data_IF_987697988849
#
_entry.id   IF_987697988849
#
_cell.length_a   1.000
_cell.length_b   1.000
_cell.length_c   1.000
_cell.angle_alpha   90.00
_cell.angle_beta   90.00
_cell.angle_gamma   90.00
#
_symmetry.space_group_name_H-M   'P 1'
#
loop_
_entity.id
_entity.type
_entity.pdbx_description
1 polymer ?
#
# COMPACT_ATOMS: atom_id res chain seq x y z
N UNK A 1 15.89 42.02 16.16
CA UNK A 1 16.44 41.05 17.04
C UNK A 1 16.62 39.67 16.97
N UNK A 2 17.98 39.26 16.46
CA UNK A 2 18.11 37.99 15.51
C UNK A 2 18.68 36.83 16.76
N UNK A 3 17.76 35.66 16.79
CA UNK A 3 17.70 34.81 17.50
C UNK A 3 18.94 33.95 16.69
N UNK A 4 19.83 33.61 17.54
CA UNK A 4 20.98 32.90 17.84
C UNK A 4 20.67 31.64 18.53
N UNK A 5 20.55 30.65 18.24
CA UNK A 5 20.03 29.30 18.47
C UNK A 5 21.64 28.68 18.58
N UNK A 6 22.13 29.05 19.29
CA UNK A 6 23.44 28.24 19.67
C UNK A 6 23.19 26.64 20.02
N UNK A 7 23.89 25.79 18.59
CA UNK A 7 23.53 25.00 18.68
C UNK A 7 25.01 23.98 19.63
N UNK A 8 24.64 23.72 20.63
CA UNK A 8 25.64 23.13 21.48
C UNK A 8 26.06 21.86 21.04
N UNK A 9 27.50 21.62 20.69
CA UNK A 9 27.74 20.69 20.20
C UNK A 9 28.04 19.19 21.39
N UNK A 10 27.98 18.35 21.00
CA UNK A 10 27.84 17.12 22.08
C UNK A 10 29.35 17.21 22.68
N UNK A 11 29.74 17.31 23.77
CA UNK A 11 30.91 16.97 24.34
C UNK A 11 31.14 15.08 24.02
N UNK A 12 32.65 15.20 23.26
CA UNK A 12 32.53 13.59 22.76
C UNK A 12 33.41 13.40 23.95
N UNK A 13 33.05 12.62 24.96
CA UNK A 13 33.59 12.09 25.85
C UNK A 13 34.21 10.68 25.33
N UNK A 14 35.61 10.68 25.87
CA UNK A 14 36.22 9.27 25.01
C UNK A 14 36.34 8.00 25.79
N UNK A 15 35.00 8.22 26.56
CA UNK A 15 35.07 6.93 27.18
C UNK A 15 33.91 5.80 26.00
N UNK A 16 34.43 4.26 25.95
CA UNK A 16 33.81 3.35 24.80
C UNK A 16 32.33 3.19 25.51
N UNK A 17 31.52 3.56 24.29
CA UNK A 17 29.94 3.64 25.32
C UNK A 17 30.12 1.87 25.62
N UNK A 18 29.39 1.13 26.52
CA UNK A 18 29.06 0.35 27.44
C UNK A 18 28.61 -0.33 26.19
N UNK A 19 29.03 -1.85 25.88
CA UNK A 19 28.61 -2.58 24.70
C UNK A 19 27.28 -2.90 24.65
N UNK A 20 26.64 -1.77 23.63
CA UNK A 20 25.21 -2.09 23.86
C UNK A 20 25.14 -3.83 23.01
N UNK A 21 24.67 -4.10 24.00
CA UNK A 21 24.00 -5.58 23.33
C UNK A 21 22.81 -5.30 22.31
N UNK A 22 23.13 -4.97 21.44
CA UNK A 22 22.17 -4.45 20.47
C UNK A 22 20.83 -5.81 19.70
N UNK A 23 20.13 -6.07 21.11
CA UNK A 23 18.97 -7.09 20.74
C UNK A 23 17.59 -5.97 19.64
N UNK A 24 18.40 -5.29 18.89
CA UNK A 24 17.76 -4.17 18.00
C UNK A 24 17.34 -4.71 17.06
N UNK A 25 15.89 -3.75 16.48
CA UNK A 25 15.73 -4.34 15.09
C UNK A 25 16.23 -3.08 14.78
N UNK A 26 16.35 -3.26 13.11
CA UNK A 26 16.98 -2.35 12.38
C UNK A 26 16.33 -1.57 11.71
N UNK A 27 16.57 0.14 11.93
CA UNK A 27 16.00 1.16 10.91
C UNK A 27 17.00 1.62 9.57
N UNK A 28 16.44 1.46 8.19
CA UNK A 28 16.63 1.81 6.42
C UNK A 28 16.37 3.02 6.85
N UNK A 29 16.73 4.26 6.83
CA UNK A 29 16.20 5.60 6.70
C UNK A 29 17.22 6.28 5.17
N UNK A 30 16.27 7.14 4.62
CA UNK A 30 16.53 7.53 3.20
C UNK A 30 16.30 7.13 2.14
N UNK A 31 15.96 5.97 2.37
CA UNK A 31 15.22 5.31 1.07
C UNK A 31 15.24 5.99 -0.29
N UNK A 32 14.28 6.67 0.25
CA UNK A 32 13.99 7.79 -1.33
C UNK A 32 14.98 8.42 -1.98
N UNK A 33 16.40 8.73 -0.91
CA UNK A 33 17.28 9.21 -1.56
C UNK A 33 18.34 8.71 -2.39
N UNK A 34 18.19 6.89 -2.28
CA UNK A 34 18.96 6.14 -2.72
C UNK A 34 19.51 5.80 -4.65
N UNK A 35 18.14 6.34 -5.14
CA UNK A 35 18.26 6.80 -6.37
C UNK A 35 17.32 6.15 -7.28
N UNK A 36 16.83 7.36 -8.28
CA UNK A 36 15.41 7.13 -8.99
C UNK A 36 15.24 5.47 -9.97
N UNK A 37 16.85 5.19 -10.01
CA UNK A 37 16.70 3.46 -10.55
C UNK A 37 16.27 2.44 -10.27
N UNK A 38 14.92 1.75 -10.26
CA UNK A 38 14.92 0.82 -9.36
C UNK A 38 15.98 -0.32 -9.42
N UNK A 39 16.44 -1.04 -10.25
CA UNK A 39 16.97 -1.99 -10.28
C UNK A 39 18.61 -1.75 -9.06
N UNK A 40 18.75 -0.67 -9.44
CA UNK A 40 19.75 0.10 -8.72
C UNK A 40 19.78 0.02 -6.96
N UNK A 41 18.38 0.45 -6.66
CA UNK A 41 17.74 0.63 -5.10
C UNK A 41 17.67 -1.63 -4.96
N UNK A 42 17.54 -1.87 -5.65
CA UNK A 42 16.75 -3.06 -5.52
C UNK A 42 18.08 -4.28 -5.33
N UNK A 43 19.39 -3.67 -5.71
CA UNK A 43 20.44 -3.98 -6.08
C UNK A 43 21.31 -3.67 -4.19
N UNK A 44 21.02 -2.55 -4.27
CA UNK A 44 21.52 -2.13 -3.34
C UNK A 44 21.06 -2.55 -1.56
N UNK A 45 19.81 -2.90 -1.69
CA UNK A 45 18.63 -3.04 -0.34
C UNK A 45 19.33 -4.88 -0.64
N UNK A 46 19.45 -5.71 -1.33
CA UNK A 46 20.07 -6.87 -1.08
C UNK A 46 20.91 -7.00 -0.81
N UNK A 47 22.23 -5.97 -0.73
CA UNK A 47 23.21 -6.04 -0.91
C UNK A 47 23.60 -5.56 0.91
N UNK A 48 22.39 -4.55 1.29
CA UNK A 48 22.55 -3.79 2.83
C UNK A 48 21.93 -5.06 3.77
N UNK A 49 20.99 -5.79 3.19
CA UNK A 49 20.26 -6.82 4.21
C UNK A 49 21.11 -8.43 4.12
N UNK A 50 22.29 -8.64 2.86
CA UNK A 50 22.93 -9.42 3.28
C UNK A 50 24.16 -9.71 4.06
N UNK A 51 24.46 -8.04 4.31
CA UNK A 51 25.59 -7.98 5.06
C UNK A 51 24.71 -7.33 6.67
N UNK A 52 23.94 -7.41 6.99
CA UNK A 52 23.45 -6.85 8.38
C UNK A 52 22.61 -8.30 8.57
N UNK A 53 22.04 -9.52 7.89
CA UNK A 53 21.72 -10.97 8.21
C UNK A 53 23.58 -11.13 8.54
N UNK A 54 24.30 -11.43 7.79
CA UNK A 54 25.60 -11.93 7.87
C UNK A 54 26.31 -11.52 9.29
N UNK A 55 25.70 -10.36 9.71
CA UNK A 55 26.43 -9.73 11.19
C UNK A 55 25.56 -10.57 12.15
N UNK A 56 24.74 -11.11 12.07
CA UNK A 56 23.89 -11.40 13.34
C UNK A 56 23.99 -12.69 13.76
N UNK A 57 24.47 -12.76 15.07
CA UNK A 57 24.75 -14.32 15.29
C UNK A 57 23.76 -15.30 15.54
N UNK A 58 23.89 -16.75 15.67
CA UNK A 58 23.08 -17.35 15.05
C UNK A 58 22.21 -17.70 16.15
N UNK A 59 22.26 -17.60 17.54
CA UNK A 59 21.70 -17.50 18.43
C UNK A 59 20.84 -16.33 19.38
N UNK A 60 20.40 -15.37 18.12
CA UNK A 60 19.45 -14.12 18.52
C UNK A 60 18.09 -14.21 18.02
N UNK A 61 17.41 -13.46 18.68
CA UNK A 61 16.00 -13.17 18.46
C UNK A 61 15.96 -12.67 17.33
N UNK A 62 15.02 -13.31 15.77
CA UNK A 62 15.04 -13.06 14.53
C UNK A 62 15.05 -11.45 14.38
N UNK A 63 16.12 -10.74 14.36
CA UNK A 63 16.42 -9.36 13.76
C UNK A 63 14.88 -8.98 13.42
N UNK A 64 13.87 -7.90 13.05
CA UNK A 64 13.06 -7.11 12.25
C UNK A 64 13.77 -5.97 11.79
N UNK A 65 13.69 -5.97 10.43
CA UNK A 65 14.04 -4.47 9.67
C UNK A 65 13.00 -3.76 9.34
N UNK A 66 13.08 -2.25 9.26
CA UNK A 66 12.25 -1.16 8.58
C UNK A 66 13.03 -0.39 8.12
N UNK A 67 11.92 -0.60 6.78
CA UNK A 67 12.69 0.69 6.12
C UNK A 67 11.75 1.93 5.80
N UNK A 68 11.70 2.89 5.77
CA UNK A 68 10.92 4.29 6.18
C UNK A 68 11.41 5.20 4.75
N UNK A 69 10.23 6.22 4.78
CA UNK A 69 10.00 6.71 3.36
C UNK A 69 9.65 5.84 1.73
N UNK A 70 9.47 4.85 1.78
CA UNK A 70 9.19 4.25 0.55
C UNK A 70 7.97 4.65 -0.18
N UNK A 71 8.10 5.46 -1.28
CA UNK A 71 7.56 6.09 -1.90
C UNK A 71 6.75 5.10 -3.69
N UNK A 72 6.70 4.10 -3.80
CA UNK A 72 6.42 3.02 -4.76
C UNK A 72 5.97 2.12 -4.37
N UNK A 73 4.90 1.45 -5.11
CA UNK A 73 4.16 0.24 -4.80
C UNK A 73 5.30 -1.33 -4.64
N UNK A 74 6.58 -0.57 -5.85
CA UNK A 74 7.52 -1.70 -6.57
C UNK A 74 8.30 -2.24 -5.14
N UNK A 75 8.96 -1.01 -4.55
CA UNK A 75 9.74 -0.46 -3.39
C UNK A 75 9.39 -1.21 -2.50
N UNK A 76 7.85 -1.24 -2.60
CA UNK A 76 7.24 -2.51 -1.36
C UNK A 76 7.71 -3.85 -1.68
N UNK A 77 7.04 -4.13 -2.52
CA UNK A 77 7.44 -5.27 -2.80
C UNK A 77 8.82 -6.01 -3.07
N UNK A 78 10.08 -5.16 -3.33
CA UNK A 78 11.35 -5.40 -3.26
C UNK A 78 11.20 -5.19 -2.19
N UNK A 79 11.12 -4.45 -1.06
CA UNK A 79 11.65 -4.70 0.29
C UNK A 79 10.64 -5.77 1.70
N UNK A 80 9.83 -6.45 0.66
CA UNK A 80 9.14 -7.57 1.06
C UNK A 80 10.13 -9.04 1.04
N UNK A 81 10.21 -8.97 -0.33
CA UNK A 81 11.39 -10.18 -1.30
C UNK A 81 12.83 -9.71 -0.38
N UNK A 82 13.32 -8.71 -0.14
CA UNK A 82 14.94 -8.98 0.68
C UNK A 82 14.31 -9.55 2.16
N UNK A 83 13.07 -9.55 2.95
CA UNK A 83 13.07 -9.81 4.14
C UNK A 83 12.33 -8.84 5.04
N UNK A 84 12.73 -7.11 4.70
CA UNK A 84 12.09 -6.25 5.33
C UNK A 84 10.68 -6.70 5.86
N UNK A 85 10.39 -6.54 7.52
CA UNK A 85 8.99 -6.59 8.34
C UNK A 85 8.37 -5.30 8.43
N UNK A 86 9.00 -4.02 8.37
CA UNK A 86 8.35 -3.19 8.82
C UNK A 86 8.72 -2.41 7.28
N UNK A 87 7.57 -0.88 7.17
CA UNK A 87 7.68 -0.34 5.65
C UNK A 87 7.15 0.61 6.26
N UNK A 88 7.79 1.90 5.86
CA UNK A 88 6.98 2.90 6.58
C UNK A 88 6.95 3.87 5.45
N UNK A 89 5.77 4.04 5.35
CA UNK A 89 5.04 4.94 3.23
C UNK A 89 4.33 5.89 3.91
N UNK A 90 4.77 7.41 2.93
CA UNK A 90 3.49 8.75 2.79
C UNK A 90 2.62 8.66 2.01
N UNK A 91 2.70 7.25 0.92
CA UNK A 91 2.01 7.70 -0.38
C UNK A 91 0.31 7.10 0.08
N UNK A 92 0.22 6.87 0.84
CA UNK A 92 -1.74 6.94 1.40
C UNK A 92 -2.16 8.12 0.98
N UNK A 93 -1.49 9.06 2.34
CA UNK A 93 -2.03 10.49 2.60
C UNK A 93 -1.21 11.31 1.12
N UNK A 94 -0.21 11.11 0.74
CA UNK A 94 -0.01 11.94 -0.82
C UNK A 94 -0.62 11.40 -1.63
N UNK A 95 -0.97 10.45 -2.11
CA UNK A 95 -1.69 9.98 -2.93
C UNK A 95 -3.58 10.12 -3.28
N UNK A 96 -3.87 10.19 -1.82
CA UNK A 96 -5.07 11.09 -1.56
C UNK A 96 -5.56 12.22 -1.66
N UNK A 97 -4.53 13.11 -1.55
CA UNK A 97 -4.44 14.89 -1.55
C UNK A 97 -4.24 15.13 -2.82
N UNK A 98 -3.66 14.24 -3.38
CA UNK A 98 -3.54 13.90 -5.17
C UNK A 98 -4.66 13.65 -5.98
N UNK A 99 -5.67 13.69 -5.26
CA UNK A 99 -6.82 12.98 -6.37
C UNK A 99 -7.21 11.41 -6.70
N UNK A 100 -5.77 10.78 -6.24
CA UNK A 100 -5.35 9.12 -6.88
C UNK A 100 -5.88 8.06 -5.88
N UNK A 101 -6.64 7.24 -6.57
CA UNK A 101 -6.82 6.07 -5.81
C UNK A 101 -5.90 4.80 -6.38
N UNK A 102 -5.50 4.31 -5.41
CA UNK A 102 -5.03 2.65 -5.77
C UNK A 102 -5.66 1.68 -6.29
N UNK A 103 -5.90 1.17 -7.15
CA UNK A 103 -6.80 0.01 -7.66
C UNK A 103 -5.85 -1.33 -8.22
N UNK A 104 -5.34 -1.61 -7.04
CA UNK A 104 -5.29 -2.93 -7.25
C UNK A 104 -5.60 -4.31 -7.12
N UNK A 105 -5.57 -5.51 -7.96
CA UNK A 105 -6.78 -6.55 -7.62
C UNK A 105 -5.63 -7.70 -7.07
N UNK A 106 -6.03 -7.70 -5.49
CA UNK A 106 -5.66 -8.74 -4.95
C UNK A 106 -6.32 -9.74 -4.67
N UNK A 107 -7.18 -10.51 -5.29
CA UNK A 107 -7.79 -11.61 -5.48
C UNK A 107 -7.03 -12.36 -5.47
N UNK A 108 -6.48 -13.14 -4.77
CA UNK A 108 -5.97 -14.85 -5.19
C UNK A 108 -7.06 -15.55 -5.31
N UNK A 109 -6.91 -15.49 -7.14
CA UNK A 109 -7.59 -16.65 -7.50
C UNK A 109 -7.30 -17.98 -6.90
N UNK A 110 -8.56 -18.66 -6.36
CA UNK A 110 -8.12 -19.73 -6.04
C UNK A 110 -8.97 -20.41 -7.73
N UNK A 111 -7.77 -20.72 -8.06
CA UNK A 111 -8.07 -22.24 -9.76
C UNK A 111 -9.28 -22.28 -9.68
N UNK A 112 -10.16 -21.82 -10.20
CA UNK A 112 -11.49 -22.85 -10.17
C UNK A 112 -12.94 -22.11 -10.14
N UNK A 113 -13.22 -20.84 -9.46
CA UNK A 113 -14.53 -20.29 -9.43
C UNK A 113 -14.62 -19.54 -11.04
N UNK A 114 -16.03 -19.83 -11.78
CA UNK A 114 -15.75 -19.42 -12.87
C UNK A 114 -16.74 -18.03 -12.36
N UNK A 115 -16.33 -16.60 -13.06
CA UNK A 115 -17.01 -15.97 -12.77
C UNK A 115 -16.49 -14.53 -12.06
N UNK A 116 -15.41 -14.49 -11.53
CA UNK A 116 -14.84 -12.87 -11.33
C UNK A 116 -14.50 -12.09 -12.34
N UNK A 117 -14.99 -10.96 -12.78
CA UNK A 117 -15.09 -10.47 -13.92
C UNK A 117 -13.39 -9.44 -14.06
N UNK A 118 -12.86 -10.71 -14.67
CA UNK A 118 -11.23 -10.12 -14.96
C UNK A 118 -11.08 -9.20 -15.70
N UNK A 119 -11.77 -8.12 -15.64
CA UNK A 119 -11.74 -7.20 -16.91
C UNK A 119 -11.49 -5.52 -15.69
N UNK A 120 -11.36 -5.92 -14.54
CA UNK A 120 -11.95 -4.51 -13.38
C UNK A 120 -10.89 -3.37 -13.89
N UNK A 121 -9.52 -4.27 -13.57
CA UNK A 121 -8.58 -3.73 -13.73
C UNK A 121 -7.70 -3.33 -15.20
N UNK A 122 -8.23 -4.16 -16.13
CA UNK A 122 -7.62 -3.68 -17.56
C UNK A 122 -8.61 -2.46 -18.05
N UNK A 123 -9.22 -1.50 -17.15
CA UNK A 123 -9.70 -0.49 -17.61
C UNK A 123 -8.48 0.47 -17.92
N UNK A 124 -8.42 0.87 -19.32
CA UNK A 124 -7.56 2.10 -20.21
C UNK A 124 -7.15 3.57 -19.00
N UNK A 125 -8.36 3.20 -17.90
CA UNK A 125 -8.23 4.41 -16.95
C UNK A 125 -7.21 4.19 -15.83
N UNK A 126 -6.95 3.15 -15.32
CA UNK A 126 -6.04 2.25 -14.52
C UNK A 126 -4.63 2.34 -15.15
N UNK A 127 -4.12 3.12 -14.53
CA UNK A 127 -2.37 3.19 -15.19
C UNK A 127 -1.21 2.77 -13.49
N UNK A 128 -0.70 1.71 -14.02
CA UNK A 128 0.24 1.60 -12.83
C UNK A 128 -0.64 1.02 -11.44
N UNK A 129 -1.54 0.85 -11.48
CA UNK A 129 -2.47 0.23 -10.36
C UNK A 129 -2.88 1.68 -9.80
N UNK A 130 -3.20 2.66 -10.78
CA UNK A 130 -3.48 4.12 -9.88
C UNK A 130 -4.49 4.55 -10.94
N UNK A 131 -5.27 5.70 -10.35
CA UNK A 131 -6.54 5.94 -10.76
C UNK A 131 -6.42 7.60 -10.62
N UNK A 132 -6.05 8.21 -11.20
CA UNK A 132 -6.32 9.83 -11.37
C UNK A 132 -7.91 10.62 -11.23
N UNK A 133 -8.54 10.31 -10.45
CA UNK A 133 -10.07 10.84 -10.30
C UNK A 133 -10.21 12.55 -10.00
N UNK A 134 -8.94 13.43 -10.59
CA UNK A 134 -8.82 14.59 -11.37
C UNK A 134 -9.39 14.82 -12.76
N UNK A 135 -9.61 13.54 -13.14
CA UNK A 135 -9.94 13.41 -14.96
C UNK A 135 -11.09 13.14 -15.45
N UNK A 136 -11.50 14.45 -16.37
CA UNK A 136 -12.98 14.90 -16.85
C UNK A 136 -13.42 13.63 -17.02
N UNK A 137 -12.81 12.03 -17.57
CA UNK A 137 -13.52 10.57 -17.85
C UNK A 137 -14.16 10.74 -16.71
N UNK A 138 -13.76 10.89 -15.46
CA UNK A 138 -14.59 10.17 -14.34
C UNK A 138 -16.49 11.27 -13.79
N UNK A 139 -15.85 12.15 -14.54
CA UNK A 139 -17.58 13.03 -13.79
C UNK A 139 -19.14 12.84 -14.36
N UNK A 140 -18.96 11.38 -14.92
CA UNK A 140 -20.69 10.86 -15.03
C UNK A 140 -20.17 9.50 -14.39
N UNK A 141 -18.70 9.01 -14.50
CA UNK A 141 -19.03 7.45 -13.99
C UNK A 141 -19.59 7.17 -12.85
N UNK A 142 -20.79 6.53 -12.50
CA UNK A 142 -21.11 6.21 -11.43
C UNK A 142 -20.79 4.81 -10.38
N UNK A 143 -19.35 3.96 -11.15
CA UNK A 143 -18.71 3.08 -10.38
C UNK A 143 -18.39 2.93 -9.18
N UNK A 144 -18.09 2.57 -8.02
CA UNK A 144 -17.52 2.86 -7.25
C UNK A 144 -15.89 3.33 -7.27
N UNK A 145 -14.85 3.98 -5.98
CA UNK A 145 -13.70 3.11 -7.20
C UNK A 145 -13.09 2.11 -7.46
N UNK A 146 -13.35 0.89 -6.57
CA UNK A 146 -12.61 -0.64 -7.13
C UNK A 146 -14.11 -1.34 -6.64
N UNK A 147 -14.90 -1.76 -7.82
CA UNK A 147 -15.58 -2.92 -7.62
C UNK A 147 -15.39 -3.81 -6.95
N UNK A 148 -16.03 -4.25 -5.98
CA UNK A 148 -15.91 -5.24 -4.92
C UNK A 148 -14.66 -5.44 -3.67
N UNK A 149 -14.29 -3.66 -3.88
CA UNK A 149 -13.80 -3.20 -2.22
C UNK A 149 -14.53 -3.22 -1.07
N UNK A 150 -14.80 -3.36 -0.22
CA UNK A 150 -15.19 -2.97 1.18
C UNK A 150 -15.44 -2.56 1.65
N UNK A 151 -14.10 -1.02 1.35
CA UNK A 151 -13.71 -0.14 2.19
C UNK A 151 -15.02 0.91 2.48
N UNK A 152 -14.79 1.65 3.72
CA UNK A 152 -16.15 2.27 3.78
C UNK A 152 -16.94 3.20 2.47
N UNK A 153 -15.67 3.46 1.03
CA UNK A 153 -15.92 4.86 0.19
C UNK A 153 -16.55 3.65 -0.51
N UNK A 154 -16.10 2.26 -1.07
CA UNK A 154 -16.68 1.80 -2.02
C UNK A 154 -18.09 0.57 -1.24
N UNK A 155 -17.90 0.03 -0.40
CA UNK A 155 -18.96 -0.64 0.07
C UNK A 155 -20.61 -0.16 -0.35
N UNK A 156 -21.23 -1.18 -0.90
CA UNK A 156 -22.84 -0.86 -1.07
C UNK A 156 -23.45 -0.71 0.51
N UNK A 157 -23.97 0.49 0.27
CA UNK A 157 -25.58 0.57 1.31
C UNK A 157 -26.32 -0.05 0.48
N UNK A 158 -27.06 -0.21 1.90
CA UNK A 158 -28.98 -0.89 1.85
C UNK A 158 -29.58 0.62 1.69
N UNK A 159 -30.12 0.97 1.29
CA UNK A 159 -31.20 1.95 1.18
C UNK A 159 -32.56 1.42 1.28
N UNK A 160 -33.32 1.56 2.20
CA UNK A 160 -34.43 1.49 2.66
C UNK A 160 -35.57 2.35 1.79
N UNK A 161 -35.85 1.81 0.60
CA UNK A 161 -36.92 3.05 -0.24
C UNK A 161 -38.21 2.60 0.36
N UNK A 162 -39.00 3.59 1.44
CA UNK A 162 -40.18 3.23 2.09
C UNK A 162 -40.74 4.27 0.82
N UNK A 163 -41.50 3.33 -0.13
CA UNK A 163 -42.81 3.70 -0.82
C UNK A 163 -44.23 3.89 0.09
N UNK A 164 -44.39 4.93 -0.05
CA UNK A 164 -45.58 5.00 0.81
C UNK A 164 -46.96 4.65 -0.19
N UNK A 165 -47.02 3.21 -0.61
CA UNK A 165 -48.19 3.43 -1.16
C UNK A 165 -48.71 2.15 -0.58
N UNK A 166 -49.92 1.93 -0.35
CA UNK A 166 -50.48 0.67 0.23
C UNK A 166 -50.72 -0.56 0.20
N UNK A 167 -49.28 -0.99 -0.55
CA UNK A 167 -48.69 -2.51 -0.30
C UNK A 167 -47.31 -2.33 -0.05
N UNK A 168 -47.13 -2.37 0.94
CA UNK A 168 -45.62 -2.28 1.54
C UNK A 168 -44.73 -3.64 1.03
N UNK A 169 -44.31 -3.45 -0.27
CA UNK A 169 -43.13 -4.18 0.14
C UNK A 169 -41.98 -3.36 -0.11
N UNK A 170 -41.08 -3.44 1.05
CA UNK A 170 -39.77 -2.71 1.55
C UNK A 170 -38.96 -3.30 0.37
N UNK A 171 -38.28 -2.77 -0.57
CA UNK A 171 -37.31 -2.93 -1.58
C UNK A 171 -35.89 -2.83 -0.95
N UNK A 172 -34.94 -3.42 -1.05
CA UNK A 172 -33.69 -3.22 -0.52
C UNK A 172 -32.87 -3.07 -1.26
N UNK A 173 -32.28 -1.52 -2.12
CA UNK A 173 -31.69 -1.57 -3.14
C UNK A 173 -30.13 -1.10 -2.68
N UNK A 174 -29.01 -2.45 -3.04
CA UNK A 174 -27.85 -2.19 -2.67
C UNK A 174 -27.57 -0.49 -4.20
N UNK A 175 -26.99 0.13 -3.29
CA UNK A 175 -26.09 1.29 -4.08
C UNK A 175 -24.86 1.72 -2.93
N UNK A 176 -23.83 2.04 -4.32
CA UNK A 176 -22.30 2.28 -4.03
C UNK A 176 -22.32 3.44 -3.12
N UNK A 177 -21.79 3.33 -1.98
CA UNK A 177 -21.36 4.26 -1.35
C UNK A 177 -21.46 5.61 -2.09
N UNK A 178 -19.93 5.88 -2.26
CA UNK A 178 -19.54 7.10 -3.42
C UNK A 178 -19.12 6.47 -4.72
N UNK A 179 -19.61 7.43 -5.58
CA UNK A 179 -19.16 6.68 -7.04
C UNK A 179 -17.71 7.70 -7.25
N UNK A 180 -16.85 7.10 -8.69
CA UNK A 180 -16.28 8.15 -9.00
C UNK A 180 -16.87 9.43 -9.22
N UNK A 181 -17.98 9.33 -10.11
CA UNK A 181 -18.11 11.02 -10.19
C UNK A 181 -18.34 11.99 -8.84
N UNK A 182 -19.06 11.47 -8.27
CA UNK A 182 -18.80 12.15 -7.12
C UNK A 182 -17.80 12.59 -6.00
N UNK A 183 -17.09 11.49 -6.10
CA UNK A 183 -15.53 11.96 -5.37
C UNK A 183 -14.67 13.23 -6.68
N UNK A 184 -14.85 12.50 -7.73
CA UNK A 184 -14.29 13.45 -8.71
C UNK A 184 -14.94 15.12 -8.82
N UNK A 185 -16.15 15.21 -8.65
CA UNK A 185 -16.87 16.60 -8.07
C UNK A 185 -16.44 17.10 -7.18
N UNK A 186 -16.48 16.62 -5.75
CA UNK A 186 -15.68 16.97 -4.59
C UNK A 186 -14.44 17.13 -4.83
N UNK A 187 -13.38 16.80 -5.93
CA UNK A 187 -12.11 17.50 -5.71
C UNK A 187 -11.89 18.36 -6.97
N UNK A 188 -13.16 18.48 -7.75
CA UNK A 188 -12.83 19.99 -8.59
C UNK A 188 -13.62 21.24 -7.93
N UNK A 189 -14.69 21.04 -6.67
CA UNK A 189 -15.23 21.83 -5.61
C UNK A 189 -14.04 22.25 -4.63
N UNK A 190 -12.79 20.69 -4.68
CA UNK A 190 -11.93 21.55 -3.72
C UNK A 190 -12.37 20.89 -1.84
N UNK A 191 -13.11 20.25 -1.92
CA UNK A 191 -13.94 19.91 -0.77
C UNK A 191 -12.70 18.97 -0.09
N UNK A 192 -12.91 18.66 1.10
CA UNK A 192 -11.70 18.13 1.96
C UNK A 192 -12.74 16.65 2.17
N UNK A 193 -13.47 16.64 1.66
CA UNK A 193 -14.34 15.14 1.72
C UNK A 193 -13.45 14.07 0.79
N UNK A 194 -13.49 14.48 -0.80
CA UNK A 194 -12.45 13.81 -1.35
C UNK A 194 -11.13 13.19 -1.06
N UNK A 195 -10.33 13.94 0.03
CA UNK A 195 -9.33 13.64 0.38
C UNK A 195 -9.53 12.56 1.75
N UNK A 196 -10.61 12.81 2.33
CA UNK A 196 -10.89 11.93 3.56
C UNK A 196 -11.10 10.71 2.70
N UNK A 197 -11.91 10.45 1.65
CA UNK A 197 -13.11 9.40 1.31
C UNK A 197 -11.51 8.38 0.14
N UNK A 198 -10.82 8.85 -0.59
CA UNK A 198 -9.12 8.25 -1.21
C UNK A 198 -8.72 7.95 0.08
N UNK A 199 -8.48 8.64 1.58
CA UNK A 199 -7.30 8.26 1.94
C UNK A 199 -7.63 6.61 2.76
N UNK A 200 -9.51 6.69 2.74
CA UNK A 200 -9.79 5.34 3.73
C UNK A 200 -9.48 3.90 2.76
N UNK A 201 -10.23 4.35 1.36
CA UNK A 201 -10.06 3.78 0.41
C UNK A 201 -8.35 3.27 -0.08
N UNK A 202 -7.26 4.34 -0.14
CA UNK A 202 -6.00 3.72 -0.01
C UNK A 202 -5.37 2.90 1.06
N UNK A 203 -5.80 3.40 1.82
CA UNK A 203 -5.28 3.00 3.13
C UNK A 203 -5.78 1.39 3.19
N UNK A 204 -7.14 1.16 2.82
CA UNK A 204 -7.57 0.13 3.01
C UNK A 204 -6.94 -1.15 1.89
N UNK A 205 -6.68 -0.45 0.52
CA UNK A 205 -6.05 -1.37 -0.52
C UNK A 205 -4.44 -1.64 0.33
N UNK A 206 -3.97 -0.21 0.74
CA UNK A 206 -2.26 -0.77 1.43
C UNK A 206 -2.25 -1.78 2.56
N UNK A 207 -3.25 -1.61 3.33
CA UNK A 207 -3.23 -2.99 4.76
C UNK A 207 -3.81 -4.25 3.88
N UNK A 208 -4.43 -4.53 2.94
CA UNK A 208 -4.75 -5.55 1.91
C UNK A 208 -3.25 -6.10 1.73
N UNK A 209 -2.65 -5.34 0.63
CA UNK A 209 -1.39 -5.62 0.08
C UNK A 209 -0.68 -6.64 1.32
N UNK A 210 -0.08 -5.57 2.72
CA UNK A 210 0.57 -5.89 3.19
C UNK A 210 0.23 -7.25 4.08
N UNK A 211 -1.18 -7.64 4.25
CA UNK A 211 -1.40 -8.66 4.83
C UNK A 211 -1.48 -9.96 3.70
N UNK A 212 -1.57 -9.69 2.42
CA UNK A 212 -0.93 -10.61 1.14
C UNK A 212 0.46 -11.09 1.07
N UNK A 213 1.29 -9.94 1.50
CA UNK A 213 2.58 -9.68 1.38
C UNK A 213 2.88 -10.69 2.46
N UNK A 214 2.48 -10.72 3.87
CA UNK A 214 2.60 -11.22 4.80
C UNK A 214 2.47 -12.99 4.96
N UNK A 215 0.92 -12.74 4.62
CA UNK A 215 0.23 -14.42 4.61
C UNK A 215 1.48 -15.03 3.39
N UNK A 216 1.49 -14.78 2.66
CA UNK A 216 2.71 -14.84 1.05
C UNK A 216 4.17 -15.49 2.15
N UNK A 217 4.42 -14.78 2.75
CA UNK A 217 5.90 -14.99 3.33
C UNK A 217 5.56 -15.82 4.67
N UNK A 218 4.23 -16.17 5.29
CA UNK A 218 4.47 -16.93 6.23
C UNK A 218 4.37 -18.70 5.38
N UNK A 219 3.86 -18.81 4.46
CA UNK A 219 3.55 -20.06 3.61
C UNK A 219 4.86 -20.38 3.60
N UNK A 220 5.79 -19.50 2.86
CA UNK A 220 7.74 -19.79 2.28
C UNK A 220 7.93 -20.29 3.77
N UNK A 221 7.53 -19.62 4.53
CA UNK A 221 8.44 -20.03 5.92
C UNK A 221 7.79 -21.29 6.55
N UNK A 222 6.76 -21.50 6.51
CA UNK A 222 5.94 -23.14 6.54
C UNK A 222 6.16 -23.83 5.92
N UNK A 223 6.34 -23.96 4.50
CA UNK A 223 6.71 -24.87 3.74
C UNK A 223 8.44 -25.29 3.72
N UNK A 224 9.30 -24.29 4.13
CA UNK A 224 10.69 -24.34 4.85
C UNK A 224 11.05 -24.26 3.29
N UNK A 225 10.58 -23.50 2.29
CA UNK A 225 10.66 -22.86 1.19
C UNK A 225 11.84 -22.03 0.74
N UNK A 226 12.72 -22.53 0.88
CA UNK A 226 14.14 -20.93 0.55
C UNK A 226 14.25 -20.24 -0.44
N UNK A 227 13.43 -20.43 -1.31
CA UNK A 227 13.29 -19.52 -2.74
C UNK A 227 12.23 -18.80 -2.61
N UNK A 228 11.33 -19.07 -1.27
CA UNK A 228 10.12 -18.10 -1.48
C UNK A 228 9.06 -17.90 -2.19
N UNK A 229 8.82 -18.90 -3.20
CA UNK A 229 7.70 -18.90 -4.01
C UNK A 229 6.71 -18.31 -3.84
N UNK A 230 6.07 -18.78 -2.89
CA UNK A 230 4.65 -17.82 -2.66
C UNK A 230 4.62 -16.47 -2.90
N UNK A 231 5.84 -15.95 -2.29
CA UNK A 231 6.38 -14.11 -1.66
C UNK A 231 6.58 -13.65 -3.66
N UNK A 232 7.32 -14.49 -4.21
CA UNK A 232 7.46 -14.08 -5.66
C UNK A 232 6.38 -14.09 -6.41
N UNK A 233 5.81 -15.07 -6.58
CA UNK A 233 4.45 -15.38 -7.12
C UNK A 233 3.58 -14.25 -7.26
N UNK A 234 3.29 -14.10 -6.04
CA UNK A 234 2.40 -13.14 -5.24
C UNK A 234 2.91 -11.37 -5.72
N UNK A 235 3.86 -11.13 -5.53
CA UNK A 235 4.48 -9.87 -6.10
C UNK A 235 4.84 -9.56 -7.72
N UNK A 236 5.13 -10.53 -8.25
CA UNK A 236 5.00 -10.65 -9.57
C UNK A 236 3.84 -10.48 -10.57
N UNK A 237 2.61 -11.26 -9.60
CA UNK A 237 1.10 -10.53 -10.05
C UNK A 237 0.92 -9.66 -9.75
N UNK A 238 1.42 -8.35 -8.50
CA UNK A 238 1.15 -7.19 -8.43
C UNK A 238 2.07 -6.27 -9.57
N UNK A 239 3.34 -6.82 -9.87
CA UNK A 239 4.14 -6.12 -10.78
C UNK A 239 3.21 -6.15 -12.22
N UNK A 240 3.24 -7.24 -12.82
CA UNK A 240 1.94 -7.01 -13.62
C UNK A 240 0.85 -6.28 -13.92
N UNK A 241 0.60 -5.70 -12.85
CA UNK A 241 -0.65 -4.69 -13.30
C UNK A 241 -0.03 -3.24 -13.17
N UNK A 242 1.13 -3.11 -12.23
CA UNK A 242 2.11 -1.91 -12.37
C UNK A 242 2.30 -1.93 -13.76
N UNK A 243 2.74 -2.46 -14.69
CA UNK A 243 3.14 -2.57 -16.16
C UNK A 243 2.54 -2.35 -17.55
N UNK A 244 0.73 -2.73 -16.88
CA UNK A 244 -0.39 -2.58 -17.94
C UNK A 244 -0.46 -1.13 -18.60
N UNK A 245 0.24 -0.91 -19.14
CA UNK A 245 0.09 0.29 -20.14
C UNK A 245 -0.85 0.21 -21.36
#
# INVERSE_FOLDING_TARGET
>A
MPLDHVLARPRVSNERPPSLKCEHNVAIVGWDTVSYNREYRRKALRNLMTTLQSRSPIQEPKKRYMILAVNDIQSILDAAREGVSIIGTDMVRLWSRYGIALCLDMTLDHVGSNGGNKNYCRNESIVGGKMDLSNVQYARDSLPLLPGCQCLACRPRQVTTSIKHNNSTETKKAVPSFTRAYIHHLIKANEMLAETLLFVHNLHQMLLLFRHLSNAASLDEEEGDEKRTHLDAFCQKIEEQLYVS
#
